data_IF_030187420876
#
_entry.id   IF_030187420876
#
_cell.length_a   1.000
_cell.length_b   1.000
_cell.length_c   1.000
_cell.angle_alpha   90.00
_cell.angle_beta   90.00
_cell.angle_gamma   90.00
#
_symmetry.space_group_name_H-M   'P 1'
#
loop_
_entity.id
_entity.type
_entity.pdbx_description
1 polymer ?
#
# COMPACT_ATOMS: atom_id res chain seq x y z
N UNK A 1 -1.56 -21.34 1.62
CA UNK A 1 -1.10 -20.34 0.13
C UNK A 1 -1.95 -18.76 0.37
N UNK A 2 -0.86 -18.00 -0.14
CA UNK A 2 -0.80 -16.43 -0.28
C UNK A 2 -1.43 -16.10 -1.28
N UNK A 3 -2.31 -15.45 -2.07
CA UNK A 3 -2.66 -15.52 -3.36
C UNK A 3 -3.21 -13.36 -3.73
N UNK A 4 -2.34 -12.90 -4.33
CA UNK A 4 -2.08 -11.75 -4.40
C UNK A 4 -2.95 -11.23 -5.96
N UNK A 5 -3.96 -10.23 -5.22
CA UNK A 5 -4.79 -9.63 -6.32
C UNK A 5 -4.27 -8.20 -6.73
N UNK A 6 -4.51 -7.86 -8.25
CA UNK A 6 -4.23 -6.77 -8.59
C UNK A 6 -5.80 -5.72 -8.78
N UNK A 7 -5.75 -5.04 -8.10
CA UNK A 7 -7.02 -4.04 -8.92
C UNK A 7 -7.23 -2.74 -9.26
N UNK A 8 -7.54 -2.44 -10.24
CA UNK A 8 -7.49 -1.46 -11.13
C UNK A 8 -8.31 0.11 -10.49
N UNK A 9 -7.81 0.60 -9.55
CA UNK A 9 -8.28 1.97 -8.73
C UNK A 9 -9.14 2.44 -10.24
N UNK A 10 -10.35 3.09 -9.61
CA UNK A 10 -11.45 4.57 -10.72
C UNK A 10 -11.20 5.63 -10.09
N UNK A 11 -10.10 6.28 -9.40
CA UNK A 11 -10.91 7.83 -8.78
C UNK A 11 -11.21 8.79 -9.30
N UNK A 12 -12.14 9.65 -9.30
CA UNK A 12 -12.33 10.83 -9.71
C UNK A 12 -11.12 11.86 -9.83
N UNK A 13 -11.09 13.14 -10.71
CA UNK A 13 -9.96 13.55 -10.89
C UNK A 13 -9.37 14.26 -9.18
N UNK A 14 -10.51 14.79 -8.57
CA UNK A 14 -10.07 14.86 -7.21
C UNK A 14 -10.01 13.95 -5.99
N UNK A 15 -10.16 12.43 -6.33
CA UNK A 15 -9.79 11.88 -5.73
C UNK A 15 -8.20 11.20 -6.01
N UNK A 16 -8.07 11.43 -7.35
CA UNK A 16 -6.39 11.36 -7.74
C UNK A 16 -5.47 12.61 -7.78
N UNK A 17 -5.98 13.70 -7.12
CA UNK A 17 -5.11 14.47 -6.91
C UNK A 17 -4.60 13.97 -5.29
N UNK A 18 -5.25 14.27 -4.36
CA UNK A 18 -5.14 13.64 -3.31
C UNK A 18 -4.72 12.57 -3.12
N UNK A 19 -4.46 11.12 -4.18
CA UNK A 19 -3.82 10.20 -4.00
C UNK A 19 -2.64 10.72 -4.32
N UNK A 20 -2.08 11.16 -5.06
CA UNK A 20 -0.81 12.22 -5.98
C UNK A 20 0.00 12.80 -4.68
N UNK A 21 -0.86 13.82 -4.14
CA UNK A 21 -0.26 14.28 -2.79
C UNK A 21 0.01 13.23 -2.24
N UNK A 22 -0.66 12.16 -2.00
CA UNK A 22 -0.37 11.40 -0.41
C UNK A 22 0.80 10.52 -1.05
N UNK A 23 1.32 9.86 -2.69
CA UNK A 23 1.90 9.20 -3.09
C UNK A 23 3.59 10.47 -2.84
N UNK A 24 3.22 11.85 -3.26
CA UNK A 24 4.56 12.94 -3.02
C UNK A 24 5.07 12.86 -1.21
N UNK A 25 4.15 13.12 -0.50
CA UNK A 25 4.51 13.22 0.81
C UNK A 25 5.26 11.63 1.35
N UNK A 26 4.34 10.64 0.87
CA UNK A 26 5.02 9.30 1.29
C UNK A 26 6.52 9.29 0.52
N UNK A 27 6.74 9.36 -0.94
CA UNK A 27 8.13 9.23 -1.37
C UNK A 27 9.18 10.46 -0.70
N UNK A 28 8.82 11.51 -0.43
CA UNK A 28 9.49 12.65 0.42
C UNK A 28 10.06 11.48 1.74
N UNK A 29 9.34 11.59 2.71
CA UNK A 29 9.55 10.98 3.37
C UNK A 29 10.20 9.38 3.63
N UNK A 30 10.01 8.47 2.41
CA UNK A 30 11.19 7.86 1.95
C UNK A 30 12.56 7.97 2.00
N UNK A 31 12.39 9.36 0.78
CA UNK A 31 13.90 9.62 0.47
C UNK A 31 14.80 10.37 1.74
N UNK A 32 13.94 10.80 2.62
CA UNK A 32 14.49 11.39 4.29
C UNK A 32 14.88 10.20 5.00
N UNK A 33 14.40 9.31 5.12
CA UNK A 33 14.78 8.03 5.99
C UNK A 33 16.08 7.39 5.09
N UNK A 34 15.87 7.44 3.88
CA UNK A 34 17.02 7.00 3.23
C UNK A 34 18.43 7.57 2.94
N UNK A 35 18.19 9.10 2.99
CA UNK A 35 19.32 9.87 2.96
C UNK A 35 19.81 9.86 4.52
N UNK A 36 18.99 9.96 5.85
CA UNK A 36 19.25 9.83 6.91
C UNK A 36 20.07 8.73 7.29
N UNK A 37 19.62 7.62 7.32
CA UNK A 37 20.52 6.70 7.28
C UNK A 37 21.48 6.06 6.54
N UNK A 38 21.68 6.67 4.93
CA UNK A 38 22.90 5.99 4.12
C UNK A 38 24.03 7.11 5.00
N UNK A 39 23.74 8.19 5.00
CA UNK A 39 24.60 9.11 5.92
C UNK A 39 25.15 9.22 7.08
N UNK A 40 24.23 7.42 7.83
CA UNK A 40 24.87 7.39 9.15
C UNK A 40 25.21 6.34 9.28
N UNK A 41 24.88 5.39 8.04
CA UNK A 41 25.25 3.77 7.78
C UNK A 41 24.33 2.98 9.07
N UNK A 42 23.01 3.62 8.95
CA UNK A 42 22.01 3.12 10.05
C UNK A 42 20.39 2.63 8.99
N UNK A 43 20.44 1.17 9.13
CA UNK A 43 19.46 0.47 8.86
C UNK A 43 18.67 -0.49 9.50
N UNK A 44 18.87 0.07 11.08
CA UNK A 44 18.13 -1.18 12.06
C UNK A 44 17.00 -0.24 12.41
N UNK A 45 15.37 -0.46 11.63
CA UNK A 45 14.14 0.35 11.85
C UNK A 45 13.72 1.05 12.77
N UNK A 46 14.31 0.79 14.02
CA UNK A 46 13.62 1.37 15.44
C UNK A 46 15.05 2.20 15.52
N UNK A 47 16.04 2.66 15.75
CA UNK A 47 16.78 3.18 15.57
C UNK A 47 16.44 4.76 14.55
N UNK A 48 16.19 4.04 13.05
CA UNK A 48 15.91 5.12 11.85
C UNK A 48 14.71 5.66 12.22
N UNK A 49 13.69 4.84 13.11
CA UNK A 49 12.45 5.49 13.46
C UNK A 49 12.59 7.24 14.85
N UNK A 50 13.46 6.54 15.78
CA UNK A 50 13.97 7.57 16.47
C UNK A 50 14.99 8.75 15.97
N UNK A 51 15.41 7.93 14.86
CA UNK A 51 16.41 9.19 14.46
C UNK A 51 15.56 10.40 13.04
N UNK A 52 14.29 9.81 12.78
CA UNK A 52 13.70 10.56 11.70
C UNK A 52 12.31 10.62 11.60
N UNK A 53 11.52 10.11 12.57
CA UNK A 53 10.15 10.35 12.56
C UNK A 53 9.56 11.90 13.11
N UNK A 54 10.43 12.71 13.93
CA UNK A 54 9.79 14.29 13.99
C UNK A 54 9.88 14.67 12.74
N UNK A 55 11.28 14.81 12.42
CA UNK A 55 11.86 15.40 11.26
C UNK A 55 10.83 15.35 9.92
N UNK A 56 10.27 13.91 9.68
CA UNK A 56 9.40 13.32 8.58
C UNK A 56 8.00 13.75 8.69
N UNK A 57 7.61 13.72 10.40
CA UNK A 57 6.50 13.99 10.35
C UNK A 57 6.16 15.69 10.23
N UNK A 58 6.88 16.43 10.42
CA UNK A 58 6.93 17.99 10.73
C UNK A 58 6.74 18.07 8.80
N UNK A 59 7.99 17.73 7.96
CA UNK A 59 8.03 17.68 6.59
C UNK A 59 6.68 17.25 5.61
N UNK A 60 5.84 16.29 6.44
CA UNK A 60 4.97 15.37 5.49
C UNK A 60 3.70 15.47 6.91
N UNK A 61 3.04 16.38 6.63
CA UNK A 61 2.25 16.64 8.03
C UNK A 61 0.92 16.00 7.66
N UNK A 62 0.66 15.61 6.38
CA UNK A 62 -0.40 15.20 5.79
C UNK A 62 -0.91 13.92 5.91
N UNK A 63 0.43 13.10 5.66
CA UNK A 63 0.87 11.53 5.91
C UNK A 63 0.06 11.36 7.32
N UNK A 64 -0.74 10.45 7.75
CA UNK A 64 -1.27 9.38 8.89
C UNK A 64 0.42 8.94 8.99
N UNK A 65 0.60 8.97 11.03
CA UNK A 65 1.47 8.00 11.28
C UNK A 65 1.92 7.18 10.59
N UNK A 66 0.69 5.93 10.56
CA UNK A 66 1.12 4.41 9.96
C UNK A 66 1.57 4.60 8.41
N UNK A 67 1.19 5.46 7.69
CA UNK A 67 1.91 5.26 6.30
C UNK A 67 3.07 5.87 6.41
N UNK A 68 3.39 7.17 7.69
CA UNK A 68 4.86 7.55 7.88
C UNK A 68 5.69 6.22 8.01
N UNK A 69 5.33 5.65 8.79
CA UNK A 69 5.76 4.34 9.41
C UNK A 69 6.25 3.31 8.74
N UNK A 70 5.24 2.65 7.59
CA UNK A 70 5.19 2.16 6.56
C UNK A 70 6.47 2.96 5.29
N UNK A 71 6.41 4.08 5.04
CA UNK A 71 7.26 5.00 4.03
C UNK A 71 8.65 4.42 5.08
N UNK A 72 9.44 4.59 6.21
CA UNK A 72 10.10 4.09 7.05
C UNK A 72 11.10 2.82 7.06
N UNK A 73 9.84 1.50 7.23
CA UNK A 73 9.86 0.15 6.76
C UNK A 73 10.27 0.34 5.31
N UNK A 74 9.77 0.33 4.54
CA UNK A 74 10.48 0.51 2.77
C UNK A 74 11.42 1.06 3.08
N UNK A 75 12.14 2.03 3.25
CA UNK A 75 13.54 2.43 3.81
C UNK A 75 14.84 1.66 4.23
N UNK A 76 14.04 1.08 5.05
CA UNK A 76 14.71 0.16 6.09
C UNK A 76 15.39 -1.21 4.68
N UNK A 77 14.32 -1.46 4.47
CA UNK A 77 14.51 -2.45 3.36
C UNK A 77 15.05 -2.44 2.54
N UNK A 78 15.35 -0.87 1.35
CA UNK A 78 15.89 -0.28 0.65
C UNK A 78 17.36 -0.34 1.14
N UNK A 79 17.75 0.14 2.23
CA UNK A 79 18.69 0.26 2.71
C UNK A 79 19.73 -0.56 3.12
N UNK A 80 18.67 -2.21 3.57
CA UNK A 80 19.38 -3.11 4.06
C UNK A 80 20.23 -3.72 2.51
N UNK A 81 19.24 -3.74 1.64
CA UNK A 81 19.38 -4.42 0.07
C UNK A 81 20.92 -3.21 -0.17
N UNK A 82 20.34 -1.91 -0.46
CA UNK A 82 22.04 -1.57 -0.33
C UNK A 82 23.42 -2.03 0.12
N UNK A 83 23.29 -1.94 1.34
CA UNK A 83 24.50 -2.56 2.65
C UNK A 83 24.61 -4.12 1.74
N UNK A 84 23.50 -4.92 1.66
CA UNK A 84 24.06 -6.22 1.14
C UNK A 84 24.59 -6.04 0.07
N UNK A 85 24.19 -5.44 -0.75
CA UNK A 85 25.15 -5.16 -2.13
C UNK A 85 26.61 -4.77 -2.34
N UNK A 86 26.74 -3.59 -1.58
CA UNK A 86 28.19 -3.23 -0.67
C UNK A 86 29.04 -4.21 -0.13
N UNK A 87 28.63 -5.02 0.52
CA UNK A 87 29.29 -6.20 1.13
C UNK A 87 29.55 -7.57 0.14
N UNK A 88 29.49 -6.98 -0.68
CA UNK A 88 29.30 -8.01 -2.34
C UNK A 88 30.41 -7.72 -3.40
N UNK A 89 31.08 -6.21 -2.81
CA UNK A 89 32.00 -5.56 -3.56
C UNK A 89 31.27 -4.93 -4.86
N UNK A 90 29.65 -4.90 -4.61
CA UNK A 90 29.05 -4.19 -5.83
C UNK A 90 29.01 -2.56 -5.64
N UNK A 91 29.16 -1.64 -6.46
CA UNK A 91 28.83 -0.47 -6.75
C UNK A 91 27.48 -0.19 -6.28
N UNK A 92 26.93 1.15 -5.31
CA UNK A 92 25.88 1.22 -5.21
C UNK A 92 25.70 2.99 -4.04
N UNK A 93 24.12 3.18 -4.65
CA UNK A 93 24.46 4.65 -4.29
C UNK A 93 23.05 4.58 -3.07
N UNK A 94 22.54 5.92 -2.39
CA UNK A 94 21.49 6.15 -1.48
C UNK A 94 20.66 5.60 -2.28
N UNK A 95 19.50 4.54 -1.87
CA UNK A 95 18.05 4.27 -2.18
C UNK A 95 17.25 5.74 -2.53
N UNK A 96 17.13 6.20 -3.57
CA UNK A 96 16.10 7.07 -3.74
C UNK A 96 14.96 6.48 -4.84
N UNK A 97 13.60 7.42 -4.76
CA UNK A 97 12.32 6.88 -5.59
C UNK A 97 12.19 8.48 -6.48
N UNK A 98 11.17 8.56 -7.18
CA UNK A 98 10.79 9.84 -7.82
C UNK A 98 9.21 9.50 -7.43
N UNK A 99 9.01 8.15 -7.51
CA UNK A 99 7.31 8.05 -7.02
C UNK A 99 7.46 6.71 -6.16
N UNK A 100 7.25 6.89 -5.14
CA UNK A 100 7.59 5.58 -4.15
C UNK A 100 5.94 4.73 -3.94
N UNK A 101 5.80 4.11 -4.40
CA UNK A 101 4.71 3.24 -4.07
C UNK A 101 3.85 2.94 -2.57
N UNK A 102 2.94 3.73 -2.09
CA UNK A 102 2.96 3.51 -1.02
C UNK A 102 2.10 1.94 -0.14
N UNK A 103 2.20 1.75 0.89
CA UNK A 103 2.22 0.61 1.60
C UNK A 103 1.34 0.64 2.28
N UNK A 104 -0.19 0.12 2.22
CA UNK A 104 -1.20 -0.19 2.87
C UNK A 104 -1.31 -1.22 3.65
N UNK A 105 -1.90 -1.25 5.02
CA UNK A 105 -1.58 -2.20 5.75
C UNK A 105 -3.03 -2.34 6.34
N UNK A 106 -3.80 -3.16 7.49
CA UNK A 106 -5.07 -3.18 7.48
C UNK A 106 -5.69 -2.00 9.11
N UNK A 107 -4.90 -1.38 9.21
CA UNK A 107 -4.58 -0.15 9.50
C UNK A 107 -5.35 1.07 8.66
N UNK A 108 -4.84 0.90 7.25
CA UNK A 108 -4.58 2.41 6.64
C UNK A 108 -5.52 1.82 5.03
N UNK A 109 -6.45 0.76 5.05
CA UNK A 109 -7.44 0.35 4.13
C UNK A 109 -7.66 -0.58 4.77
N UNK A 110 -9.54 -0.51 4.16
CA UNK A 110 -10.59 -1.47 3.92
C UNK A 110 -10.94 -1.68 2.73
N UNK A 111 -11.46 -2.78 2.37
CA UNK A 111 -11.85 -3.58 1.53
C UNK A 111 -12.98 -4.02 1.09
N UNK A 112 -13.76 -3.04 0.43
CA UNK A 112 -15.47 -3.52 0.17
C UNK A 112 -15.59 -4.14 -0.76
N UNK A 113 -15.90 -5.61 -0.89
CA UNK A 113 -16.39 -6.26 -2.37
C UNK A 113 -17.59 -6.20 -2.76
N UNK A 114 -18.36 -6.04 -1.71
CA UNK A 114 -19.61 -5.69 -2.58
C UNK A 114 -19.81 -4.25 -3.21
N UNK A 115 -19.54 -3.41 -2.41
CA UNK A 115 -19.95 -2.04 -3.14
C UNK A 115 -18.19 -1.55 -4.34
N UNK A 116 -17.51 -2.62 -4.38
CA UNK A 116 -16.09 -2.38 -4.91
C UNK A 116 -15.61 -1.13 -5.17
N UNK A 117 -15.05 -0.87 -4.06
CA UNK A 117 -14.38 0.57 -3.44
C UNK A 117 -13.92 0.11 -2.35
N UNK A 118 -12.55 0.70 -2.31
CA UNK A 118 -11.48 0.50 -1.27
C UNK A 118 -11.94 1.90 -0.41
N UNK A 119 -11.44 1.88 1.03
CA UNK A 119 -11.05 2.46 1.77
C UNK A 119 -9.89 2.73 2.04
N UNK A 120 -9.25 4.15 2.22
CA UNK A 120 -8.16 4.38 2.16
C UNK A 120 -7.70 5.66 2.98
N UNK A 121 -6.24 5.56 3.81
CA UNK A 121 -6.25 6.65 4.77
C UNK A 121 -5.27 7.42 3.69
N UNK A 122 -5.24 8.80 3.42
CA UNK A 122 -4.82 9.81 2.63
C UNK A 122 -4.19 11.24 3.46
N UNK A 123 -3.54 11.86 2.54
CA UNK A 123 -3.44 13.20 2.86
C UNK A 123 -4.23 13.98 3.42
N UNK A 124 -6.00 13.75 2.81
CA UNK A 124 -6.84 14.76 3.29
C UNK A 124 -7.58 13.68 4.24
N UNK A 125 -7.43 12.76 4.65
CA UNK A 125 -8.43 11.60 5.73
C UNK A 125 -8.80 10.50 4.48
N UNK A 126 -9.92 9.64 5.38
CA UNK A 126 -10.40 8.01 4.51
C UNK A 126 -11.17 9.09 3.54
N UNK A 127 -10.71 8.06 2.32
CA UNK A 127 -11.53 8.14 0.97
C UNK A 127 -12.27 6.77 0.56
N UNK A 128 -13.17 7.04 0.12
CA UNK A 128 -13.72 5.76 -0.93
C UNK A 128 -13.29 5.80 -2.21
N UNK A 129 -12.54 4.68 -2.61
CA UNK A 129 -12.19 5.00 -4.40
C UNK A 129 -12.80 3.56 -4.57
N UNK A 130 -13.10 3.93 -5.91
CA UNK A 130 -14.30 2.48 -6.48
C UNK A 130 -12.56 1.57 -7.25
N UNK A 131 -13.22 0.87 -7.39
CA UNK A 131 -12.96 -0.17 -8.74
C UNK A 131 -12.73 -1.12 -9.68
N UNK A 132 -12.31 -1.38 -10.27
CA UNK A 132 -12.65 -2.73 -11.51
C UNK A 132 -12.11 -3.91 -10.76
N UNK A 133 -13.14 -5.09 -10.37
CA UNK A 133 -12.54 -6.21 -10.03
C UNK A 133 -12.11 -6.77 -11.72
N UNK A 134 -10.78 -7.69 -11.76
CA UNK A 134 -10.33 -8.21 -13.02
C UNK A 134 -10.97 -10.03 -12.95
N UNK A 135 -11.95 -9.95 -14.10
CA UNK A 135 -12.16 -11.26 -14.23
C UNK A 135 -11.72 -12.36 -13.50
N UNK A 136 -10.52 -12.85 -13.69
CA UNK A 136 -9.16 -13.73 -12.79
C UNK A 136 -9.87 -13.58 -11.52
N UNK A 137 -9.89 -12.72 -11.13
CA UNK A 137 -10.10 -12.62 -9.33
C UNK A 137 -11.05 -12.95 -9.42
N UNK A 138 -12.31 -12.59 -10.32
CA UNK A 138 -13.81 -13.21 -9.72
C UNK A 138 -14.39 -14.31 -8.80
N UNK A 139 -13.65 -15.01 -9.10
CA UNK A 139 -13.96 -16.39 -8.48
C UNK A 139 -13.20 -16.71 -7.33
N UNK A 140 -12.33 -16.17 -7.09
CA UNK A 140 -11.46 -16.40 -5.49
C UNK A 140 -12.09 -15.18 -4.33
N UNK A 141 -12.71 -14.39 -5.21
CA UNK A 141 -13.24 -13.14 -4.35
C UNK A 141 -14.86 -13.45 -4.17
N UNK A 142 -15.45 -13.80 -5.22
CA UNK A 142 -16.73 -15.05 -4.51
C UNK A 142 -16.42 -15.88 -3.67
N UNK A 143 -15.73 -16.76 -3.65
CA UNK A 143 -15.62 -17.39 -2.41
C UNK A 143 -15.50 -16.75 -0.98
N UNK A 144 -14.25 -15.54 -1.00
CA UNK A 144 -14.00 -14.86 0.16
C UNK A 144 -15.45 -14.53 0.65
N UNK A 145 -15.92 -13.71 -0.24
CA UNK A 145 -17.10 -12.70 0.24
C UNK A 145 -18.22 -13.99 0.58
N UNK A 146 -18.65 -14.70 0.04
CA UNK A 146 -19.38 -16.01 0.72
C UNK A 146 -18.95 -15.99 2.02
N UNK A 147 -17.69 -16.94 2.18
CA UNK A 147 -17.03 -17.40 3.51
C UNK A 147 -16.75 -15.90 4.39
N UNK A 148 -16.93 -14.31 4.01
CA UNK A 148 -16.93 -13.31 5.37
C UNK A 148 -18.61 -12.85 5.63
N UNK A 149 -19.58 -13.65 4.41
CA UNK A 149 -20.82 -13.63 5.02
C UNK A 149 -21.60 -15.10 5.63
N UNK A 150 -20.42 -15.96 6.22
CA UNK A 150 -20.50 -17.11 6.74
C UNK A 150 -21.95 -18.25 6.15
N UNK A 151 -20.95 -18.09 4.79
CA UNK A 151 -22.23 -18.61 3.78
C UNK A 151 -21.11 -19.56 3.07
N UNK A 152 -21.21 -20.94 3.73
CA UNK A 152 -20.04 -22.01 3.15
C UNK A 152 -20.80 -22.68 1.57
N UNK A 153 -19.87 -22.48 0.66
CA UNK A 153 -19.98 -23.63 -0.68
C UNK A 153 -19.53 -24.96 -0.51
N UNK A 154 -20.28 -25.95 -0.06
CA UNK A 154 -20.37 -27.04 -0.31
C UNK A 154 -20.35 -27.64 -1.39
N UNK A 155 -19.63 -28.68 -1.64
CA UNK A 155 -19.14 -28.61 -3.69
C UNK A 155 -20.58 -29.33 -4.17
N UNK A 156 -20.91 -28.26 -5.23
CA UNK A 156 -21.33 -28.53 -6.81
C UNK A 156 -21.67 -27.48 -7.09
N UNK A 157 -21.81 -27.58 -8.61
CA UNK A 157 -22.17 -26.54 -9.49
C UNK A 157 -21.32 -25.58 -9.66
N UNK A 158 -19.84 -26.23 -10.76
CA UNK A 158 -19.54 -26.09 -12.02
C UNK A 158 -20.29 -26.08 -12.75
N UNK A 159 -20.96 -25.02 -13.46
CA UNK A 159 -21.48 -25.03 -14.54
C UNK A 159 -22.69 -23.89 -14.71
N UNK A 160 -22.45 -22.62 -15.63
CA UNK A 160 -22.68 -21.69 -15.98
C UNK A 160 -23.82 -21.14 -15.66
N UNK A 161 -24.21 -20.66 -14.85
CA UNK A 161 -25.14 -19.73 -14.25
C UNK A 161 -24.72 -18.36 -12.97
N UNK A 162 -24.16 -17.78 -13.21
CA UNK A 162 -24.32 -16.52 -12.04
C UNK A 162 -24.42 -15.53 -12.91
N UNK A 163 -25.28 -14.72 -13.59
CA UNK A 163 -25.98 -13.45 -14.41
C UNK A 163 -25.56 -12.49 -13.19
N UNK A 164 -24.91 -12.03 -13.23
CA UNK A 164 -24.67 -10.50 -12.27
C UNK A 164 -26.07 -9.55 -12.87
N UNK A 165 -27.25 -10.14 -12.05
CA UNK A 165 -28.00 -9.03 -12.57
C UNK A 165 -28.20 -7.28 -11.85
N UNK A 166 -27.48 -6.38 -12.04
CA UNK A 166 -27.58 -5.19 -11.32
C UNK A 166 -28.82 -4.72 -10.87
N UNK A 167 -29.91 -4.28 -10.41
CA UNK A 167 -31.08 -3.90 -9.78
C UNK A 167 -30.96 -2.40 -9.68
N UNK A 168 -31.61 -2.04 -10.43
CA UNK A 168 -31.55 -0.49 -10.39
C UNK A 168 -31.23 0.60 -9.44
#
# INVERSE_FOLDING_TARGET
>A
MQRTVRLELKPTPEQAQVLNETLAQFTQAFNQVCAAGWGQGEKNGVRLHHLTYRVTKAACPGLVSDLLIQARVKATEALKSAAARVKQGRKTTCPQSVLCPARYNVHTYKLHWSGSFVRLSTSSGRMNVPFKLPRYAAKNVAQKHLAGLGISLSGALLSDSVSWQASA
#
